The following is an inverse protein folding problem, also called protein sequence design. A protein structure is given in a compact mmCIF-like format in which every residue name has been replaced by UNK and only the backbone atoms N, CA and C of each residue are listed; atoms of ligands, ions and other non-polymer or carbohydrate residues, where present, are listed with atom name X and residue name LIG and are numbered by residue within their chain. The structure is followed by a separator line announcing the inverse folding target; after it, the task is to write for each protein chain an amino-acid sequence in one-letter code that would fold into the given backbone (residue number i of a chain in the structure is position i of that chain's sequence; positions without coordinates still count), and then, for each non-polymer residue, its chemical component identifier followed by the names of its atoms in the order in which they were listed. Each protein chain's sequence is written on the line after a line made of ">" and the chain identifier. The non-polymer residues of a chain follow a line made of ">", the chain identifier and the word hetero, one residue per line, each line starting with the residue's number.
data_IF_560736847723
#
_entry.id   IF_560736847723
#
_cell.length_a   1.000
_cell.length_b   1.000
_cell.length_c   1.000
_cell.angle_alpha   90.00
_cell.angle_beta   90.00
_cell.angle_gamma   90.00
#
_symmetry.space_group_name_H-M   'P 1'
#
loop_
_entity.id
_entity.type
_entity.pdbx_description
1 polymer ?
#
# COMPACT_ATOMS: atom_id res chain seq x y z
N UNK A 1 12.65 -2.90 14.14
CA UNK A 1 11.42 -2.93 14.80
C UNK A 1 10.30 -3.05 14.04
N UNK A 2 9.75 -1.52 13.77
CA UNK A 2 8.64 -1.35 12.38
C UNK A 2 8.66 -2.37 11.62
N UNK A 3 9.51 -3.56 10.93
CA UNK A 3 9.39 -4.02 9.92
C UNK A 3 9.06 -5.44 10.15
N UNK A 4 8.98 -5.70 11.66
CA UNK A 4 8.61 -6.64 12.25
C UNK A 4 6.92 -7.05 11.79
N UNK A 5 6.19 -5.93 11.98
CA UNK A 5 4.68 -5.79 11.84
C UNK A 5 4.65 -6.74 10.25
N UNK A 6 5.16 -6.18 9.79
CA UNK A 6 4.67 -6.74 8.27
C UNK A 6 5.59 -8.37 8.08
N UNK A 7 6.13 -9.30 9.10
CA UNK A 7 6.60 -10.03 8.63
C UNK A 7 6.33 -11.16 9.82
N UNK A 8 4.67 -10.94 9.61
CA UNK A 8 3.89 -11.90 10.57
C UNK A 8 3.32 -12.80 9.91
N UNK A 9 2.64 -14.25 10.48
CA UNK A 9 2.35 -15.15 9.66
C UNK A 9 0.53 -14.81 9.19
N UNK A 10 0.08 -14.30 10.07
CA UNK A 10 -1.39 -13.89 9.77
C UNK A 10 -1.66 -12.83 10.22
N UNK A 11 -3.38 -12.56 10.09
CA UNK A 11 -3.68 -10.93 10.28
C UNK A 11 -3.56 -10.47 11.94
N UNK A 12 -4.05 -11.75 12.69
CA UNK A 12 -3.88 -11.68 14.45
C UNK A 12 -2.69 -10.90 14.47
N UNK A 13 -1.69 -11.99 14.16
CA UNK A 13 -0.63 -11.66 14.68
C UNK A 13 0.43 -10.21 14.17
N UNK A 14 -0.13 -10.01 13.04
CA UNK A 14 0.28 -8.01 12.99
C UNK A 14 -0.42 -7.66 13.74
N UNK A 15 -1.18 -7.33 13.89
CA UNK A 15 -2.19 -6.75 14.82
C UNK A 15 -1.38 -6.46 16.36
N UNK A 16 -1.18 -8.07 16.91
CA UNK A 16 -0.80 -8.13 17.76
C UNK A 16 0.68 -7.27 17.92
N UNK A 17 1.44 -7.57 17.05
CA UNK A 17 2.85 -7.06 17.02
C UNK A 17 2.77 -5.86 16.42
N UNK A 18 1.98 -4.90 15.78
CA UNK A 18 1.71 -3.68 15.99
C UNK A 18 1.51 -2.92 16.65
N UNK A 19 0.54 -3.18 18.13
CA UNK A 19 0.05 -2.62 19.47
C UNK A 19 1.67 -2.84 20.03
N UNK A 20 2.46 -4.18 20.47
CA UNK A 20 3.29 -3.83 20.70
C UNK A 20 4.55 -2.80 20.71
N UNK A 21 4.88 -2.80 19.38
CA UNK A 21 5.79 -1.53 18.51
C UNK A 21 4.78 -0.04 19.22
N UNK A 22 3.70 -0.11 19.15
CA UNK A 22 3.18 1.30 19.93
C UNK A 22 3.46 1.02 21.73
N UNK A 23 3.44 0.30 22.15
CA UNK A 23 3.85 0.41 23.34
C UNK A 23 5.02 0.45 23.99
N UNK A 24 6.03 0.10 22.79
CA UNK A 24 7.36 0.15 22.79
C UNK A 24 7.99 1.58 23.00
N UNK A 25 7.44 2.14 21.85
CA UNK A 25 7.76 3.95 21.16
C UNK A 25 6.79 4.48 22.27
N UNK A 26 5.46 4.61 23.38
CA UNK A 26 5.28 5.15 24.39
C UNK A 26 5.88 5.57 24.88
N UNK A 27 6.97 5.19 25.74
CA UNK A 27 7.97 6.15 26.83
C UNK A 27 8.63 6.73 25.95
N UNK A 28 9.60 6.73 24.95
CA UNK A 28 10.37 7.99 24.63
C UNK A 28 10.18 8.22 23.41
N UNK A 29 9.13 7.91 22.50
CA UNK A 29 8.18 8.65 21.36
C UNK A 29 6.96 8.79 21.27
N UNK A 30 6.20 9.18 22.19
CA UNK A 30 4.50 9.42 22.83
C UNK A 30 3.94 10.05 21.28
N UNK A 31 4.57 11.25 21.02
CA UNK A 31 4.05 11.21 19.50
C UNK A 31 3.68 10.47 18.71
N UNK A 32 4.61 9.80 17.77
CA UNK A 32 5.06 8.89 17.10
C UNK A 32 4.30 7.40 17.55
N UNK A 33 4.35 7.20 18.83
CA UNK A 33 3.25 6.18 19.54
C UNK A 33 1.36 6.69 19.24
N UNK A 34 1.39 7.52 19.49
CA UNK A 34 0.02 7.93 18.96
C UNK A 34 -0.91 7.70 17.25
N UNK A 35 0.46 8.56 16.90
CA UNK A 35 0.31 8.92 15.37
C UNK A 35 0.46 7.54 14.56
N UNK A 36 1.35 6.61 15.20
CA UNK A 36 1.07 5.00 14.96
C UNK A 36 -0.56 4.42 14.95
N UNK A 37 -0.80 4.70 16.55
CA UNK A 37 -2.31 3.71 16.93
C UNK A 37 -3.47 4.15 15.89
N UNK A 38 -3.39 5.81 15.92
CA UNK A 38 -4.23 6.19 15.11
C UNK A 38 -3.93 5.89 13.18
N UNK A 39 -3.24 5.65 13.09
CA UNK A 39 -3.15 4.56 11.37
C UNK A 39 -2.92 3.65 11.47
N UNK A 40 -3.11 2.94 12.10
CA UNK A 40 -3.09 1.42 12.41
C UNK A 40 -4.24 0.72 11.39
N UNK A 41 -5.07 1.25 11.26
CA UNK A 41 -6.41 0.52 10.17
C UNK A 41 -6.17 0.91 8.90
N UNK A 42 -5.33 2.09 8.56
CA UNK A 42 -4.81 2.62 7.28
C UNK A 42 -3.74 1.45 6.91
N UNK A 43 -2.96 1.27 7.73
CA UNK A 43 -1.49 1.17 7.35
C UNK A 43 -1.79 -0.69 7.44
N UNK A 44 -2.62 -1.40 8.39
CA UNK A 44 -2.98 -2.75 8.47
C UNK A 44 -4.26 -3.47 7.47
N UNK A 45 -4.46 -2.07 6.55
CA UNK A 45 -5.09 -2.80 5.54
C UNK A 45 -5.09 -4.30 4.83
N UNK A 46 -4.32 -3.72 4.74
CA UNK A 46 -3.29 -4.95 3.79
C UNK A 46 -3.86 -6.30 4.35
N UNK A 47 -3.66 -6.55 5.60
CA UNK A 47 -4.23 -8.03 6.17
C UNK A 47 -5.83 -8.86 5.83
N UNK A 48 -6.72 -7.74 5.28
CA UNK A 48 -8.09 -7.84 5.06
C UNK A 48 -7.53 -9.08 3.63
N UNK A 49 -6.50 -8.51 3.48
CA UNK A 49 -6.56 -9.42 1.40
C UNK A 49 -5.82 -10.60 1.86
N UNK A 50 -6.08 -11.44 0.64
CA UNK A 50 -5.22 -13.08 0.37
C UNK A 50 -3.46 -12.74 1.39
N UNK A 51 -3.25 -14.00 2.45
CA UNK A 51 -1.41 -13.51 2.50
C UNK A 51 -0.81 -13.40 1.09
N UNK A 52 -1.36 -14.36 0.05
CA UNK A 52 0.20 -14.26 -0.96
C UNK A 52 0.42 -12.70 -1.82
N UNK A 53 -0.53 -12.08 -1.57
CA UNK A 53 -0.61 -10.78 -1.96
C UNK A 53 0.03 -9.16 -0.83
N UNK A 54 0.00 -9.60 0.10
CA UNK A 54 0.35 -8.64 1.48
C UNK A 54 1.31 -7.86 0.63
N UNK A 55 2.69 -8.76 0.82
CA UNK A 55 3.68 -8.04 0.32
C UNK A 55 3.80 -6.98 -0.34
N UNK A 56 2.94 -7.40 -1.85
CA UNK A 56 2.97 -6.15 -2.86
C UNK A 56 1.98 -5.29 -2.50
N UNK A 57 1.16 -5.46 -1.69
CA UNK A 57 -0.07 -4.34 -0.95
C UNK A 57 0.93 -3.31 -0.35
N UNK A 58 1.84 -3.79 0.69
CA UNK A 58 2.21 -2.92 1.39
C UNK A 58 3.46 -2.56 1.08
N UNK A 59 4.25 -3.05 0.50
CA UNK A 59 5.70 -2.44 -0.45
C UNK A 59 5.54 -1.42 -0.87
N UNK A 60 5.79 -0.12 -0.87
CA UNK A 60 6.15 1.11 -1.65
C UNK A 60 7.51 1.28 -2.94
N UNK A 61 8.17 0.14 -2.73
CA UNK A 61 9.44 -0.39 -3.65
C UNK A 61 9.39 -0.11 -5.18
N UNK A 62 7.49 -0.09 -5.26
CA UNK A 62 7.98 0.28 -7.11
C UNK A 62 7.47 1.53 -6.95
N UNK A 63 6.99 2.29 -5.89
CA UNK A 63 6.10 3.91 -6.04
C UNK A 63 8.04 4.17 -5.84
N UNK A 64 8.64 3.94 -4.76
CA UNK A 64 10.39 4.74 -4.28
C UNK A 64 10.76 4.52 -5.89
N UNK A 65 10.73 3.72 -6.42
CA UNK A 65 11.46 3.16 -7.72
C UNK A 65 10.77 4.26 -9.04
N UNK A 66 9.94 4.41 -9.22
CA UNK A 66 9.54 5.51 -10.10
C UNK A 66 9.41 7.04 -9.45
N UNK A 67 9.44 7.42 -8.36
CA UNK A 67 10.11 8.52 -7.30
C UNK A 67 11.74 8.88 -7.73
N UNK A 68 12.23 7.92 -7.87
CA UNK A 68 13.98 8.00 -8.04
C UNK A 68 14.31 8.26 -9.63
N UNK A 69 13.35 7.41 -10.63
CA UNK A 69 13.61 7.92 -12.11
C UNK A 69 12.86 9.61 -12.17
N UNK A 70 11.87 10.20 -11.60
CA UNK A 70 11.24 11.21 -11.51
C UNK A 70 12.09 12.21 -11.45
N UNK A 71 12.58 12.39 -9.65
CA UNK A 71 13.86 12.90 -9.71
C UNK A 71 14.93 12.69 -10.19
N UNK A 72 15.70 11.88 -11.22
CA UNK A 72 16.71 11.90 -11.55
C UNK A 72 16.75 12.18 -12.85
N UNK A 73 15.69 11.85 -13.76
CA UNK A 73 15.49 13.25 -14.64
C UNK A 73 15.48 14.21 -14.70
N UNK A 74 14.57 14.99 -13.73
CA UNK A 74 14.38 16.58 -13.09
C UNK A 74 15.84 17.08 -12.80
N UNK A 75 16.36 16.42 -12.13
CA UNK A 75 17.89 16.72 -11.67
C UNK A 75 18.54 17.30 -12.97
N UNK A 76 18.61 16.10 -13.97
CA UNK A 76 19.48 16.65 -14.99
C UNK A 76 19.08 18.16 -15.56
N UNK A 77 17.84 18.40 -16.00
CA UNK A 77 17.40 19.66 -15.95
C UNK A 77 17.33 21.04 -15.23
N UNK A 78 17.78 20.84 -13.90
CA UNK A 78 17.75 21.60 -13.03
C UNK A 78 16.64 22.85 -12.91
N UNK A 79 16.72 23.58 -13.79
CA UNK A 79 15.76 24.55 -13.68
C UNK A 79 14.97 24.92 -14.86
N UNK A 80 13.58 24.36 -14.54
CA UNK A 80 12.17 24.52 -15.95
C UNK A 80 11.21 25.64 -16.25
N UNK A 81 11.40 26.26 -17.65
CA UNK A 81 11.17 27.45 -18.46
C UNK A 81 9.98 27.97 -17.74
N UNK A 82 8.94 26.72 -17.83
CA UNK A 82 7.77 26.53 -17.07
C UNK A 82 7.22 25.65 -16.52
N UNK A 83 6.25 25.11 -16.19
CA UNK A 83 5.22 24.44 -15.78
C UNK A 83 4.66 23.53 -17.10
N UNK A 84 4.56 23.83 -17.76
CA UNK A 84 3.93 22.96 -18.80
C UNK A 84 5.46 21.99 -18.90
N UNK A 85 6.47 22.36 -19.37
CA UNK A 85 8.09 21.69 -19.73
C UNK A 85 8.34 20.58 -18.66
N UNK A 86 7.90 20.62 -17.19
CA UNK A 86 8.09 19.63 -16.10
C UNK A 86 6.75 18.50 -16.19
N UNK A 87 5.55 19.09 -16.58
CA UNK A 87 4.85 18.32 -16.56
C UNK A 87 4.85 17.17 -17.98
N UNK A 88 5.72 17.81 -18.85
CA UNK A 88 5.68 16.98 -20.20
C UNK A 88 6.78 15.82 -20.11
N UNK A 89 8.35 16.53 -18.97
CA UNK A 89 8.90 15.46 -19.23
C UNK A 89 8.96 14.26 -17.86
N UNK A 90 7.40 14.90 -17.05
CA UNK A 90 7.18 13.94 -15.96
C UNK A 90 6.13 12.75 -16.77
N UNK A 91 5.71 12.89 -17.54
CA UNK A 91 4.68 12.60 -18.30
C UNK A 91 4.80 11.48 -18.98
N UNK A 92 6.45 11.69 -19.84
CA UNK A 92 6.75 11.00 -20.19
C UNK A 92 7.95 9.89 -19.53
N UNK A 93 7.89 10.15 -18.38
CA UNK A 93 8.58 9.07 -17.94
C UNK A 93 7.88 7.92 -17.11
N UNK A 94 6.40 8.58 -16.98
CA UNK A 94 5.14 7.69 -16.25
C UNK A 94 4.57 6.88 -17.48
N UNK A 95 4.70 7.87 -19.02
CA UNK A 95 4.52 6.57 -20.13
C UNK A 95 5.31 5.46 -20.53
N UNK A 96 6.96 5.76 -20.23
CA UNK A 96 7.87 5.07 -20.58
C UNK A 96 7.12 3.76 -18.94
N UNK A 97 7.15 4.52 -17.98
CA UNK A 97 7.51 2.98 -16.80
C UNK A 97 5.95 2.56 -16.97
N UNK A 98 4.65 2.87 -17.40
CA UNK A 98 3.60 2.42 -18.09
C UNK A 98 3.89 0.86 -18.65
N UNK A 99 4.66 1.43 -20.50
CA UNK A 99 4.84 1.06 -21.37
C UNK A 99 5.73 -0.45 -20.34
N UNK A 100 6.61 0.01 -19.66
CA UNK A 100 7.48 -1.14 -19.10
C UNK A 100 6.98 -2.37 -18.50
N UNK A 101 5.99 -2.09 -17.61
CA UNK A 101 4.69 -2.88 -17.00
C UNK A 101 3.84 -3.68 -17.74
N UNK A 102 3.49 -3.29 -19.12
CA UNK A 102 2.80 -3.89 -19.91
C UNK A 102 3.83 -5.10 -20.13
N UNK A 103 5.41 -4.63 -20.54
CA UNK A 103 6.23 -5.45 -21.44
C UNK A 103 6.73 -6.67 -20.75
N UNK A 104 6.64 -6.26 -18.92
CA UNK A 104 7.57 -7.54 -17.75
C UNK A 104 6.29 -8.62 -17.64
N UNK A 105 6.94 -9.36 -17.16
CA UNK A 105 6.04 -10.45 -16.37
C UNK A 105 5.42 -10.18 -15.17
N UNK A 106 4.08 -10.44 -15.16
CA UNK A 106 2.62 -10.01 -14.04
C UNK A 106 3.23 -10.39 -12.99
N UNK A 107 3.31 -9.37 -11.78
CA UNK A 107 3.70 -8.58 -10.70
C UNK A 107 2.95 -9.77 -9.91
N UNK A 108 1.58 -10.00 -10.06
CA UNK A 108 1.05 -10.81 -9.25
C UNK A 108 0.59 -11.81 -10.10
N UNK A 109 0.44 -13.43 -9.44
CA UNK A 109 -0.45 -14.58 -10.23
C UNK A 109 -1.72 -14.25 -10.40
N UNK A 110 -2.17 -14.48 -11.57
CA UNK A 110 -3.57 -15.12 -12.07
C UNK A 110 -4.03 -15.72 -10.05
N UNK A 111 -3.39 -16.38 -9.79
CA UNK A 111 -4.33 -17.55 -8.54
C UNK A 111 -4.33 -16.31 -7.59
N UNK A 112 -3.85 -15.43 -7.62
CA UNK A 112 -3.28 -14.64 -6.44
C UNK A 112 -4.82 -13.47 -6.90
N UNK A 113 -4.58 -13.12 -7.63
CA UNK A 113 -5.78 -11.52 -8.35
C UNK A 113 -6.82 -12.93 -8.22
N UNK A 114 -7.35 -13.63 -8.76
CA UNK A 114 -8.23 -15.11 -8.37
C UNK A 114 -8.92 -14.63 -7.04
N UNK A 115 -8.57 -15.29 -6.28
CA UNK A 115 -8.58 -15.36 -5.04
C UNK A 115 -9.03 -13.99 -4.08
N UNK A 116 -7.96 -12.66 -4.41
CA UNK A 116 -8.48 -11.07 -4.19
C UNK A 116 -9.76 -10.83 -4.30
N UNK A 117 -10.51 -10.99 -6.10
CA UNK A 117 -11.75 -11.35 -6.33
C UNK A 117 -12.31 -11.74 -5.73
N UNK A 118 -12.34 -13.25 -5.64
CA UNK A 118 -13.59 -13.92 -4.85
C UNK A 118 -13.41 -13.12 -3.02
N UNK A 119 -12.64 -12.72 -2.49
CA UNK A 119 -12.77 -12.54 -1.13
C UNK A 119 -13.74 -10.94 -0.81
N UNK A 120 -13.11 -10.43 -2.24
CA UNK A 120 -13.41 -8.63 -2.20
C UNK A 120 -14.92 -8.91 -2.52
N UNK A 121 -15.49 -9.83 -3.53
CA UNK A 121 -16.93 -10.10 -3.44
C UNK A 121 -17.82 -10.83 -2.47
N UNK A 122 -17.02 -11.39 -1.47
CA UNK A 122 -17.43 -12.52 -0.32
C UNK A 122 -18.34 -10.93 0.72
N UNK A 123 -17.51 -10.34 0.74
CA UNK A 123 -17.49 -9.05 2.05
C UNK A 123 -18.30 -8.00 1.36
N UNK A 124 -18.83 -7.94 0.21
CA UNK A 124 -19.98 -7.15 -0.96
C UNK A 124 -21.14 -7.80 0.24
N UNK A 125 -21.26 -9.02 0.27
CA UNK A 125 -22.94 -9.63 -0.19
C UNK A 125 -23.40 -9.96 1.25
N UNK A 126 -22.49 -9.07 2.91
CA UNK A 126 -23.64 -9.90 4.08
C UNK A 126 -23.82 -8.37 5.05
N UNK A 127 -24.05 -7.41 4.00
CA UNK A 127 -24.57 -6.19 4.30
C UNK A 127 -25.72 -5.65 3.90
N UNK A 128 -26.57 -6.77 3.80
CA UNK A 128 -27.89 -6.39 2.95
C UNK A 128 -28.90 -7.90 3.11
N UNK A 129 -29.80 -7.22 4.66
CA UNK A 129 -30.31 -8.38 4.85
C UNK A 129 -30.64 -7.97 6.27
N UNK A 130 -30.98 -6.84 7.36
CA UNK A 130 -31.71 -6.79 8.35
C UNK A 130 -32.30 -5.30 9.07
N UNK A 131 -32.90 -5.10 7.65
CA UNK A 131 -34.05 -4.33 7.71
C UNK A 131 -35.37 -4.51 7.48
N UNK A 132 -35.82 -5.43 7.52
CA UNK A 132 -37.59 -5.80 8.09
C UNK A 132 -37.80 -6.69 8.76
N UNK A 133 -38.29 -6.59 10.31
CA UNK A 133 -38.97 -7.21 10.98
C UNK A 133 -39.64 -5.89 11.99
N UNK A 134 -40.71 -5.71 12.36
CA UNK A 134 -41.31 -4.86 13.30
C UNK A 134 -41.20 -3.12 13.24
N UNK A 135 -42.38 -2.36 13.20
CA UNK A 135 -43.98 -2.77 13.31
C UNK A 135 -44.68 -1.98 12.16
#
# INVERSE_FOLDING_TARGET
>A
MFQTIFQQPDAQSTWAQARKVVDLLEPKFPQVAAYLEESLDEVLAFTAAPKPVWKKVWSNNPTERLNREIRRRTDVVGIFPNRESIIRLVGAVLAEQHDDWIQQKRYMSLSALEHTKHLMHQTGGEHGDHHQLTA
#
